data_IF_421324984408
#
_entry.id   IF_421324984408
#
_cell.length_a   1.000
_cell.length_b   1.000
_cell.length_c   1.000
_cell.angle_alpha   90.00
_cell.angle_beta   90.00
_cell.angle_gamma   90.00
#
_symmetry.space_group_name_H-M   'P 1'
#
loop_
_entity.id
_entity.type
_entity.pdbx_description
1 polymer ?
#
# COMPACT_ATOMS: atom_id res chain seq x y z
N UNK A 1 -4.82 -43.46 -7.76
CA UNK A 1 -4.07 -42.63 -8.12
C UNK A 1 -3.79 -41.18 -8.58
N UNK A 2 -4.38 -41.06 -9.78
CA UNK A 2 -4.74 -39.74 -10.36
C UNK A 2 -5.45 -38.60 -9.91
N UNK A 3 -6.44 -38.71 -9.57
CA UNK A 3 -6.91 -37.89 -8.07
C UNK A 3 -6.21 -37.47 -7.45
N UNK A 4 -5.42 -37.93 -6.55
CA UNK A 4 -4.83 -38.07 -5.20
C UNK A 4 -3.12 -37.01 -5.89
N UNK A 5 -2.69 -36.84 -7.10
CA UNK A 5 -1.95 -36.24 -7.98
C UNK A 5 -2.50 -35.29 -8.49
N UNK A 6 -3.79 -34.84 -8.20
CA UNK A 6 -4.17 -33.55 -8.78
C UNK A 6 -4.42 -33.00 -7.65
N UNK A 7 -4.99 -33.02 -6.38
CA UNK A 7 -5.04 -32.81 -5.54
C UNK A 7 -4.05 -32.01 -4.52
N UNK A 8 -2.55 -33.10 -4.69
CA UNK A 8 -1.09 -32.37 -4.27
C UNK A 8 -0.90 -31.03 -5.60
N UNK A 9 -1.32 -30.93 -6.61
CA UNK A 9 -0.89 -30.19 -7.69
C UNK A 9 -1.68 -28.71 -7.32
N UNK A 10 -2.47 -29.35 -6.68
CA UNK A 10 -3.73 -27.89 -6.31
C UNK A 10 -3.30 -27.42 -4.96
N UNK A 11 -2.83 -28.63 -4.02
CA UNK A 11 -2.43 -27.72 -2.80
C UNK A 11 -1.20 -27.01 -2.83
N UNK A 12 -0.08 -27.24 -3.10
CA UNK A 12 0.83 -27.15 -4.07
C UNK A 12 0.70 -25.99 -4.79
N UNK A 13 -0.10 -25.68 -5.03
CA UNK A 13 -0.25 -24.22 -6.58
C UNK A 13 -0.93 -23.25 -5.49
N UNK A 14 -1.98 -23.48 -4.22
CA UNK A 14 -2.30 -23.12 -3.21
C UNK A 14 -1.41 -22.28 -2.50
N UNK A 15 -0.56 -23.03 -2.05
CA UNK A 15 0.70 -23.03 -1.18
C UNK A 15 1.56 -21.72 -1.88
N UNK A 16 1.73 -21.75 -3.11
CA UNK A 16 2.09 -20.58 -4.02
C UNK A 16 1.58 -19.28 -3.85
N UNK A 17 0.49 -19.58 -4.02
CA UNK A 17 -0.50 -18.42 -4.22
C UNK A 17 -0.92 -17.14 -2.76
N UNK A 18 -0.33 -18.44 -1.73
CA UNK A 18 -0.07 -17.73 0.19
C UNK A 18 0.79 -16.81 0.29
N UNK A 19 2.04 -17.75 -0.58
CA UNK A 19 3.41 -16.42 -0.19
C UNK A 19 3.34 -14.85 -1.29
N UNK A 20 2.76 -14.16 -0.11
CA UNK A 20 2.87 -12.97 -0.66
C UNK A 20 4.40 -12.55 -1.38
N UNK A 21 4.83 -12.92 -2.30
CA UNK A 21 5.90 -11.70 -2.79
C UNK A 21 6.18 -10.80 -2.10
N UNK A 22 7.35 -10.38 -1.67
CA UNK A 22 7.74 -9.27 -0.68
C UNK A 22 7.92 -8.65 -1.56
N UNK A 23 7.89 -8.28 -2.51
CA UNK A 23 8.01 -6.87 -3.75
C UNK A 23 6.57 -6.34 -4.09
N UNK A 24 5.28 -7.58 -3.95
CA UNK A 24 4.34 -7.00 -3.91
C UNK A 24 3.83 -6.40 -2.77
N UNK A 25 4.02 -7.13 -1.83
CA UNK A 25 3.43 -6.76 -0.45
C UNK A 25 4.25 -5.30 -0.15
N UNK A 26 5.49 -5.18 -0.31
CA UNK A 26 6.37 -3.60 -0.26
C UNK A 26 4.92 -2.92 -0.93
N UNK A 27 5.12 -3.02 -2.42
CA UNK A 27 4.25 -2.28 -3.18
C UNK A 27 2.96 -1.92 -2.56
N UNK A 28 2.05 -3.33 -2.32
CA UNK A 28 0.61 -2.90 -1.46
C UNK A 28 0.54 -2.02 -0.06
N UNK A 29 1.87 -2.23 0.32
CA UNK A 29 1.82 -1.36 1.78
C UNK A 29 1.90 -0.05 1.24
N UNK A 30 2.92 0.51 0.65
CA UNK A 30 3.11 1.42 0.59
C UNK A 30 2.29 2.47 -0.67
N UNK A 31 1.14 1.55 -1.32
CA UNK A 31 0.35 2.61 -1.79
C UNK A 31 -0.84 2.61 -1.33
N UNK A 32 -0.85 1.47 -0.12
CA UNK A 32 -1.68 2.09 1.11
C UNK A 32 -1.77 3.00 1.99
N UNK A 33 -0.33 3.22 2.09
CA UNK A 33 -0.19 4.52 2.96
C UNK A 33 -0.28 5.27 2.07
N UNK A 34 0.21 5.64 0.98
CA UNK A 34 0.81 6.93 -0.32
C UNK A 34 -1.03 7.44 -0.55
N UNK A 35 -2.09 6.38 -0.13
CA UNK A 35 -3.48 6.64 -1.02
C UNK A 35 -4.43 7.52 0.42
N UNK A 36 -3.55 7.26 1.78
CA UNK A 36 -4.20 8.21 2.69
C UNK A 36 -3.16 9.27 3.36
N UNK A 37 -2.12 9.39 2.65
CA UNK A 37 -1.03 10.40 3.63
C UNK A 37 0.20 10.55 2.30
N UNK A 38 -0.35 11.07 1.45
CA UNK A 38 0.60 11.60 0.28
C UNK A 38 1.75 12.55 0.69
N UNK A 39 1.44 12.83 0.60
CA UNK A 39 2.41 14.50 1.37
C UNK A 39 3.43 13.77 2.48
N UNK A 40 2.93 13.50 3.64
CA UNK A 40 4.22 12.45 4.40
C UNK A 40 4.69 11.88 3.62
N UNK A 41 4.38 10.71 3.06
CA UNK A 41 4.88 9.46 1.78
C UNK A 41 6.12 10.32 0.87
N UNK A 42 5.82 11.09 0.23
CA UNK A 42 6.61 12.01 -0.58
C UNK A 42 7.48 12.54 0.36
N UNK A 43 7.36 13.21 1.60
CA UNK A 43 8.68 13.81 2.08
C UNK A 43 9.41 12.41 3.11
N UNK A 44 8.69 11.37 3.73
CA UNK A 44 9.56 10.48 3.66
C UNK A 44 10.51 9.34 2.74
N UNK A 45 10.46 10.06 1.59
CA UNK A 45 11.17 9.45 0.79
C UNK A 45 11.60 10.83 0.18
N UNK A 46 11.87 11.58 0.21
CA UNK A 46 12.84 12.85 -0.41
C UNK A 46 13.95 12.66 0.73
N UNK A 47 13.77 12.61 2.19
CA UNK A 47 14.60 12.54 3.07
C UNK A 47 15.24 11.35 3.54
N UNK A 48 14.42 9.79 3.06
CA UNK A 48 15.48 8.82 3.11
C UNK A 48 16.35 8.52 1.69
N UNK A 49 15.77 9.15 0.62
CA UNK A 49 17.02 9.00 -0.47
C UNK A 49 17.49 9.82 -1.11
N UNK A 50 17.28 11.40 -0.18
CA UNK A 50 18.19 12.57 -0.45
C UNK A 50 16.99 13.31 -2.30
N UNK A 51 15.89 12.93 -1.82
CA UNK A 51 15.24 13.69 -3.46
C UNK A 51 14.52 14.22 -3.45
N UNK A 52 14.22 15.47 -4.47
CA UNK A 52 13.03 16.43 -4.76
C UNK A 52 12.05 15.91 -4.73
N UNK A 53 10.90 16.99 -4.65
CA UNK A 53 9.54 16.35 -4.99
C UNK A 53 9.76 16.26 -6.32
N UNK A 54 10.01 17.40 -6.92
CA UNK A 54 9.69 17.65 -8.85
C UNK A 54 10.69 16.19 -9.34
N UNK A 55 11.39 15.48 -8.67
CA UNK A 55 12.14 14.39 -8.89
C UNK A 55 11.41 12.99 -8.96
N UNK A 56 10.54 13.02 -7.58
CA UNK A 56 9.51 12.33 -7.46
C UNK A 56 8.47 12.33 -8.19
N UNK A 57 7.87 13.36 -8.46
CA UNK A 57 6.94 13.51 -9.70
C UNK A 57 7.48 12.73 -10.93
N UNK A 58 8.39 12.99 -11.49
CA UNK A 58 9.35 12.48 -13.17
C UNK A 58 9.08 11.12 -12.65
N UNK A 59 9.47 10.22 -11.21
CA UNK A 59 9.68 8.95 -11.55
C UNK A 59 8.06 8.26 -11.22
N UNK A 60 7.30 9.30 -10.88
CA UNK A 60 5.87 8.70 -10.75
C UNK A 60 5.39 8.39 -12.03
N UNK A 61 5.20 9.29 -12.60
CA UNK A 61 5.46 9.26 -14.37
C UNK A 61 5.63 8.20 -14.93
N UNK A 62 7.14 7.55 -14.78
CA UNK A 62 8.74 6.81 -15.25
C UNK A 62 8.02 5.33 -14.63
N UNK A 63 7.44 5.27 -13.50
CA UNK A 63 7.01 3.93 -12.62
C UNK A 63 5.05 3.38 -12.84
N UNK A 64 4.81 3.88 -14.31
CA UNK A 64 3.73 3.61 -13.77
C UNK A 64 2.19 4.07 -13.31
N UNK A 65 2.43 5.37 -13.06
CA UNK A 65 1.73 6.42 -11.96
C UNK A 65 1.60 5.43 -10.75
N UNK A 66 2.21 4.83 -10.11
CA UNK A 66 2.04 4.17 -8.89
C UNK A 66 3.65 4.65 -8.31
N UNK A 67 3.35 4.80 -6.54
CA UNK A 67 4.04 5.34 -5.59
C UNK A 67 4.58 4.11 -4.90
N UNK A 68 4.21 2.78 -4.88
CA UNK A 68 4.89 1.69 -4.41
C UNK A 68 5.76 1.19 -4.88
N UNK A 69 5.62 1.66 -6.82
CA UNK A 69 6.59 1.42 -7.92
C UNK A 69 7.89 2.31 -7.37
N UNK A 70 7.60 3.52 -7.43
CA UNK A 70 8.31 4.80 -7.20
C UNK A 70 9.58 4.18 -5.61
N UNK A 71 8.85 4.09 -4.62
CA UNK A 71 9.23 3.59 -3.63
C UNK A 71 10.29 2.24 -3.94
N UNK A 72 9.95 1.66 -4.26
CA UNK A 72 10.98 0.32 -4.68
C UNK A 72 11.63 0.52 -5.55
N UNK A 73 11.27 1.32 -6.81
CA UNK A 73 12.69 1.71 -7.89
C UNK A 73 13.44 2.59 -7.19
N UNK A 74 13.10 3.27 -5.87
CA UNK A 74 14.46 3.86 -5.12
C UNK A 74 15.19 3.22 -4.19
N UNK A 75 14.71 1.93 -3.63
CA UNK A 75 15.40 0.78 -2.77
C UNK A 75 16.51 0.15 -4.02
N UNK A 76 15.83 0.06 -5.49
CA UNK A 76 16.62 -0.66 -6.32
C UNK A 76 17.66 -0.02 -6.61
N UNK A 77 17.69 1.56 -6.94
CA UNK A 77 18.92 2.55 -6.98
C UNK A 77 19.87 2.58 -6.05
N UNK A 78 19.05 3.13 -4.90
CA UNK A 78 20.19 2.83 -3.69
C UNK A 78 21.27 1.65 -3.15
N UNK A 79 20.45 0.20 -3.90
CA UNK A 79 21.36 -0.81 -3.32
C UNK A 79 21.82 -1.30 -4.33
N UNK A 80 21.57 -1.12 -5.70
CA UNK A 80 22.54 -1.02 -6.92
C UNK A 80 23.01 -0.11 -7.20
N UNK A 81 23.06 0.94 -6.40
CA UNK A 81 24.50 2.05 -6.56
C UNK A 81 24.02 2.85 -8.08
N UNK A 82 23.34 2.36 -8.76
CA UNK A 82 22.56 2.74 -10.25
C UNK A 82 22.12 4.46 -9.70
N UNK A 83 21.82 5.17 -10.81
CA UNK A 83 21.31 6.66 -11.25
C UNK A 83 20.04 5.70 -10.74
N UNK A 84 18.49 6.89 -10.28
CA UNK A 84 17.14 6.03 -10.11
C UNK A 84 16.78 6.52 -11.63
N UNK A 85 17.15 7.20 -12.68
CA UNK A 85 16.26 7.43 -14.00
C UNK A 85 16.99 5.97 -14.74
N UNK A 86 18.05 5.48 -14.86
CA UNK A 86 18.59 3.99 -15.27
C UNK A 86 17.62 2.93 -14.52
N UNK A 87 17.35 2.87 -13.55
CA UNK A 87 16.37 1.63 -12.83
C UNK A 87 14.67 2.14 -13.38
N UNK A 88 14.46 2.92 -13.54
CA UNK A 88 12.97 3.57 -14.72
C UNK A 88 13.40 2.81 -16.27
N UNK A 89 14.40 3.49 -16.49
CA UNK A 89 14.61 2.58 -17.84
C UNK A 89 14.39 1.03 -18.10
N UNK A 90 14.98 0.29 -16.81
CA UNK A 90 15.08 -0.95 -16.99
C UNK A 90 13.45 -1.32 -16.84
N UNK A 91 13.21 -0.66 -15.29
CA UNK A 91 11.39 -1.26 -15.19
C UNK A 91 10.52 -0.92 -16.70
N UNK A 92 10.86 0.30 -17.77
CA UNK A 92 9.86 0.16 -18.96
C UNK A 92 10.42 -0.60 -19.67
N UNK A 93 11.90 -1.17 -19.87
CA UNK A 93 11.68 -2.14 -20.62
C UNK A 93 11.38 -3.94 -20.01
N UNK A 94 10.96 -4.16 -18.82
CA UNK A 94 11.08 -5.53 -17.86
C UNK A 94 9.69 -5.65 -17.18
N UNK A 95 9.01 -4.29 -17.18
CA UNK A 95 7.64 -4.56 -16.38
C UNK A 95 6.92 -5.59 -17.03
N UNK A 96 6.68 -5.81 -17.68
CA UNK A 96 5.66 -6.96 -18.39
C UNK A 96 6.05 -8.05 -17.71
N UNK A 97 7.45 -8.54 -17.31
CA UNK A 97 7.71 -9.73 -16.34
C UNK A 97 8.11 -9.59 -14.83
N UNK A 98 7.48 -8.34 -14.75
CA UNK A 98 7.70 -8.12 -13.05
C UNK A 98 8.72 -7.55 -12.54
N UNK A 99 9.09 -7.00 -11.23
CA UNK A 99 10.31 -6.53 -10.74
C UNK A 99 11.31 -7.56 -10.07
N UNK A 100 10.89 -8.55 -10.27
CA UNK A 100 11.85 -9.88 -9.99
C UNK A 100 12.90 -9.92 -11.31
N UNK A 101 12.59 -9.55 -12.52
CA UNK A 101 13.29 -9.60 -14.03
C UNK A 101 14.06 -8.62 -13.55
N UNK A 102 13.29 -7.50 -13.41
CA UNK A 102 13.88 -5.95 -13.06
C UNK A 102 15.44 -6.22 -12.30
N UNK A 103 15.12 -6.91 -11.05
CA UNK A 103 16.41 -7.00 -10.23
C UNK A 103 17.43 -7.51 -10.19
N UNK A 104 17.39 -8.96 -11.14
CA UNK A 104 18.30 -9.79 -11.98
C UNK A 104 18.96 -9.03 -13.11
N UNK A 105 18.40 -8.26 -14.07
CA UNK A 105 19.13 -7.34 -14.91
C UNK A 105 19.61 -6.37 -14.50
N UNK A 106 19.54 -5.87 -13.25
CA UNK A 106 20.09 -4.43 -12.56
C UNK A 106 21.20 -5.34 -11.79
N UNK A 107 21.29 -6.44 -11.55
CA UNK A 107 22.38 -7.26 -10.74
C UNK A 107 22.08 -7.58 -9.43
N UNK A 108 20.77 -7.20 -8.64
CA UNK A 108 20.21 -7.70 -7.77
C UNK A 108 19.84 -9.41 -7.41
N UNK A 109 20.40 -10.63 -8.08
CA UNK A 109 20.42 -11.93 -8.03
C UNK A 109 20.39 -12.64 -6.54
N UNK A 110 19.96 -13.52 -6.88
CA UNK A 110 20.11 -14.63 -5.71
C UNK A 110 22.06 -15.05 -5.61
N UNK A 111 22.35 -15.02 -4.49
CA UNK A 111 23.81 -15.49 -4.49
C UNK A 111 24.90 -13.73 -4.87
N UNK A 112 24.31 -12.68 -5.12
CA UNK A 112 24.62 -11.76 -4.64
C UNK A 112 24.97 -11.17 -3.68
N UNK A 113 25.64 -10.35 -3.11
CA UNK A 113 26.09 -9.95 -1.83
C UNK A 113 25.40 -8.77 -1.32
N UNK A 114 24.45 -8.16 -2.38
CA UNK A 114 23.43 -7.07 -1.96
C UNK A 114 21.85 -7.78 -1.84
N UNK A 115 21.85 -9.00 -2.51
CA UNK A 115 21.04 -9.70 -2.63
C UNK A 115 20.33 -9.81 -0.78
N UNK A 116 20.77 -10.11 -0.20
CA UNK A 116 20.20 -10.36 1.45
C UNK A 116 19.89 -9.13 2.02
N UNK A 117 20.55 -8.04 1.64
CA UNK A 117 20.51 -6.63 2.32
C UNK A 117 19.70 -6.13 1.67
N UNK A 118 19.32 -5.91 0.30
CA UNK A 118 17.72 -5.34 -0.35
C UNK A 118 17.06 -5.90 0.32
N UNK A 119 16.51 -7.49 0.45
CA UNK A 119 15.36 -7.58 0.83
C UNK A 119 15.11 -7.72 2.28
N UNK A 120 16.18 -7.35 3.29
CA UNK A 120 16.18 -7.22 4.56
C UNK A 120 15.40 -5.66 4.51
N UNK A 121 16.19 -4.91 3.77
CA UNK A 121 15.85 -3.10 3.73
C UNK A 121 13.88 -3.21 3.30
N UNK A 122 13.63 -4.17 1.86
CA UNK A 122 12.63 -4.11 1.37
C UNK A 122 11.58 -4.50 2.36
N UNK A 123 11.95 -5.75 3.24
CA UNK A 123 10.99 -5.99 4.93
C UNK A 123 10.75 -4.82 5.92
N UNK A 124 11.90 -4.20 5.91
CA UNK A 124 11.96 -3.19 7.25
C UNK A 124 10.96 -2.26 6.46
N UNK A 125 11.02 -1.36 5.45
CA UNK A 125 10.15 -0.55 4.80
C UNK A 125 8.87 -0.81 4.64
N UNK A 126 8.67 -1.75 3.88
CA UNK A 126 7.43 -2.47 3.94
C UNK A 126 6.59 -2.43 5.50
N UNK A 127 6.91 -2.74 6.77
CA UNK A 127 6.60 -2.71 8.07
C UNK A 127 6.50 -1.50 8.06
N UNK A 128 7.22 -0.57 7.99
CA UNK A 128 7.60 0.92 8.15
C UNK A 128 5.98 1.70 7.40
N UNK A 129 6.07 1.20 5.98
CA UNK A 129 4.52 1.90 5.61
C UNK A 129 3.14 0.88 6.56
N UNK A 130 3.28 -0.06 6.36
CA UNK A 130 1.93 -0.89 7.73
C UNK A 130 2.26 0.10 8.47
N UNK A 131 2.85 0.69 9.47
CA UNK A 131 2.41 1.14 10.55
C UNK A 131 2.43 2.51 10.46
N UNK A 132 2.60 3.09 9.40
CA UNK A 132 2.21 4.68 9.26
C UNK A 132 0.35 5.00 8.40
N UNK A 133 0.57 3.68 7.87
CA UNK A 133 -0.94 3.41 7.66
C UNK A 133 -1.56 2.46 8.56
N UNK A 134 -1.37 2.24 9.60
CA UNK A 134 -2.23 2.00 10.55
C UNK A 134 -2.48 2.96 11.83
N UNK A 135 -1.39 3.97 11.77
CA UNK A 135 -1.15 4.39 12.66
C UNK A 135 -1.97 5.75 12.09
N UNK A 136 -2.34 6.33 11.04
CA UNK A 136 -3.00 7.07 10.47
C UNK A 136 -4.62 6.70 10.85
N UNK A 137 -5.04 5.43 10.35
CA UNK A 137 -6.67 4.75 10.57
C UNK A 137 -6.83 5.06 11.76
N UNK A 138 -5.97 4.38 13.03
CA UNK A 138 -6.11 4.47 14.50
C UNK A 138 -6.71 6.18 14.92
N UNK A 139 -5.71 6.78 14.34
CA UNK A 139 -5.99 8.41 14.64
C UNK A 139 -7.46 9.15 14.31
N UNK A 140 -7.65 9.00 12.84
CA UNK A 140 -9.16 9.39 12.12
C UNK A 140 -10.19 8.48 12.28
N UNK A 141 -9.77 7.46 12.50
CA UNK A 141 -11.31 6.21 13.07
C UNK A 141 -11.52 6.97 14.13
N UNK A 142 -10.89 7.09 15.54
CA UNK A 142 -11.03 8.19 16.59
C UNK A 142 -11.80 9.09 16.69
N UNK A 143 -11.68 9.65 15.61
CA UNK A 143 -12.55 10.99 15.19
C UNK A 143 -13.46 11.01 14.62
N UNK A 144 -14.13 9.67 13.61
CA UNK A 144 -15.27 9.78 13.24
C UNK A 144 -15.76 8.96 14.27
N UNK A 145 -15.74 7.98 15.15
CA UNK A 145 -16.48 7.39 16.52
C UNK A 145 -17.00 8.25 17.64
N UNK A 146 -16.87 9.99 17.72
CA UNK A 146 -17.05 10.78 18.67
C UNK A 146 -18.83 10.82 17.92
N UNK A 147 -18.54 11.08 16.66
CA UNK A 147 -20.25 11.77 16.53
C UNK A 147 -21.48 10.99 16.21
N UNK A 148 -20.90 9.41 16.76
CA UNK A 148 -21.95 8.34 15.97
C UNK A 148 -22.44 8.01 17.49
N UNK A 149 -22.11 8.51 18.78
CA UNK A 149 -21.96 8.25 20.16
C UNK A 149 -23.24 8.78 20.63
N UNK A 150 -23.57 10.57 19.87
CA UNK A 150 -24.49 11.43 20.70
C UNK A 150 -25.97 10.94 20.50
N UNK A 151 -26.47 10.35 19.25
CA UNK A 151 -27.71 9.66 19.08
C UNK A 151 -28.01 8.36 19.80
N UNK A 152 -27.08 7.94 20.00
CA UNK A 152 -27.37 6.06 21.00
C UNK A 152 -28.01 6.30 22.60
N UNK A 153 -28.21 7.71 23.14
CA UNK A 153 -29.21 7.81 24.45
C UNK A 153 -30.79 8.25 24.94
N UNK A 154 -31.08 7.78 23.36
CA UNK A 154 -32.89 8.24 23.97
C UNK A 154 -33.80 6.87 22.80
N UNK A 155 -33.94 5.91 23.74
CA UNK A 155 -34.82 4.65 23.02
C UNK A 155 -34.81 4.00 24.19
N UNK A 156 -35.12 4.02 25.44
CA UNK A 156 -35.52 2.99 26.62
C UNK A 156 -36.85 4.05 27.77
N UNK A 157 -37.88 4.22 26.96
CA UNK A 157 -39.20 4.24 28.15
C UNK A 157 -40.51 3.55 27.33
N UNK A 158 -40.84 2.70 27.87
CA UNK A 158 -42.12 2.19 26.91
C UNK A 158 -43.26 3.26 26.77
N UNK A 159 -44.48 2.75 26.14
CA UNK A 159 -45.70 2.79 26.00
C UNK A 159 -46.50 4.05 26.31
N UNK A 160 -47.28 4.87 25.19
CA UNK A 160 -48.36 5.49 25.43
C UNK A 160 -49.18 5.37 24.09
N UNK A 161 -49.97 4.99 24.05
CA UNK A 161 -51.59 5.35 22.91
C UNK A 161 -51.65 6.53 22.65
N UNK A 162 -52.04 6.08 20.89
CA UNK A 162 -52.57 7.16 19.96
C UNK A 162 -52.69 8.78 19.63
N UNK A 163 -52.39 8.88 18.74
CA UNK A 163 -52.97 9.75 18.04
C UNK A 163 -52.79 10.22 16.48
N UNK A 164 -53.54 10.86 15.47
CA UNK A 164 -53.05 10.61 14.26
C UNK A 164 -52.47 11.71 13.40
N UNK A 165 -51.61 12.31 12.24
CA UNK A 165 -51.22 13.05 11.74
C UNK A 165 -49.73 13.30 10.84
N UNK A 166 -50.15 13.49 9.74
CA UNK A 166 -49.05 14.32 8.89
C UNK A 166 -48.18 14.04 8.81
N UNK A 167 -47.01 13.68 8.33
CA UNK A 167 -46.17 13.93 6.87
C UNK A 167 -45.42 15.03 6.93
N UNK A 168 -44.13 14.89 6.12
CA UNK A 168 -42.94 15.71 5.78
C UNK A 168 -41.84 16.24 6.52
N UNK A 169 -40.61 16.29 6.82
CA UNK A 169 -39.97 17.08 6.20
C UNK A 169 -38.27 17.04 6.95
N UNK A 170 -37.49 17.09 6.60
CA UNK A 170 -36.81 17.64 5.65
C UNK A 170 -35.37 17.54 5.62
N UNK A 171 -34.37 16.72 4.22
CA UNK A 171 -33.34 16.49 4.55
C UNK A 171 -32.76 17.85 4.50
N UNK A 172 -32.07 18.31 5.10
CA UNK A 172 -30.83 19.45 4.97
C UNK A 172 -29.57 19.20 5.06
N UNK A 173 -28.84 18.79 4.19
CA UNK A 173 -27.81 18.55 3.57
C UNK A 173 -26.99 20.35 3.90
N UNK A 174 -26.16 20.44 4.75
CA UNK A 174 -25.35 21.66 5.03
C UNK A 174 -23.85 21.52 4.91
N UNK A 175 -23.73 21.51 3.84
CA UNK A 175 -22.01 21.66 3.21
C UNK A 175 -21.76 22.84 3.58
N UNK A 176 -20.40 23.91 4.92
CA UNK A 176 -19.89 24.66 4.31
C UNK A 176 -18.01 24.65 5.07
#
# INVERSE_FOLDING_TARGET
MRQLKIILLLVAFSCSVFAQDRLSLFISRANKYASVELSDYRKRLCVEYNMSNNSLDDYYRRCGRNWGNVGLALEIARTSGRHMRDVCDYYKRYNRHGWDRVLIEIGIRPGSTCYKPFYDRIHYHSNCWHEHYCSYCDHHDKHHYKHHKKHKHHKHHKHHKWHDGYDDDDWDDDDD
#
